data_IF_129320414279
#
_entry.id   IF_129320414279
#
_cell.length_a   1.000
_cell.length_b   1.000
_cell.length_c   1.000
_cell.angle_alpha   90.00
_cell.angle_beta   90.00
_cell.angle_gamma   90.00
#
_symmetry.space_group_name_H-M   'P 1'
#
loop_
_entity.id
_entity.type
_entity.pdbx_description
1 polymer ?
#
# COMPACT_ATOMS: atom_id res chain seq x y z
N UNK A 1 -21.82 1.29 16.71
CA UNK A 1 -22.51 1.61 15.62
C UNK A 1 -23.81 0.49 15.26
N UNK A 2 -25.10 1.26 15.04
CA UNK A 2 -26.27 0.22 14.60
C UNK A 2 -26.18 -0.34 13.23
N UNK A 3 -26.62 -1.12 12.97
CA UNK A 3 -26.98 -2.27 11.70
C UNK A 3 -27.39 -0.91 10.23
N UNK A 4 -28.19 -0.23 10.50
CA UNK A 4 -28.77 0.50 9.21
C UNK A 4 -27.45 1.78 8.67
N UNK A 5 -26.79 2.19 10.04
CA UNK A 5 -26.08 3.35 9.58
C UNK A 5 -24.76 2.42 8.66
N UNK A 6 -24.28 1.25 9.17
CA UNK A 6 -23.44 0.49 8.51
C UNK A 6 -23.94 -0.06 6.79
N UNK A 7 -25.39 -0.64 6.82
CA UNK A 7 -25.79 -0.67 5.14
C UNK A 7 -25.72 0.72 4.34
N UNK A 8 -25.86 1.78 5.29
CA UNK A 8 -26.44 3.01 4.38
C UNK A 8 -25.01 3.40 4.13
N UNK A 9 -23.96 3.38 4.79
CA UNK A 9 -21.76 3.48 4.77
C UNK A 9 -21.94 2.71 3.44
N UNK A 10 -22.02 1.27 3.58
CA UNK A 10 -21.62 0.62 2.59
C UNK A 10 -22.55 0.78 1.58
N UNK A 11 -23.63 1.09 0.82
CA UNK A 11 -24.51 2.14 -0.29
C UNK A 11 -23.80 2.74 -1.03
N UNK A 12 -23.43 4.03 -0.30
CA UNK A 12 -22.46 5.26 -0.22
C UNK A 12 -21.45 4.90 -0.61
N UNK A 13 -20.55 3.79 -0.23
CA UNK A 13 -19.16 3.60 -0.15
C UNK A 13 -18.74 2.59 -1.23
N UNK A 14 -19.75 2.02 -1.70
CA UNK A 14 -19.73 1.21 -2.47
C UNK A 14 -18.65 -0.49 -2.34
N UNK A 15 -19.23 -0.42 -0.28
CA UNK A 15 -18.37 -1.75 -0.11
C UNK A 15 -19.50 -2.55 0.39
N UNK A 16 -19.09 -3.96 0.01
CA UNK A 16 -20.17 -4.96 0.19
C UNK A 16 -19.88 -6.11 1.04
N UNK A 17 -19.23 -5.93 1.73
CA UNK A 17 -18.99 -6.65 3.46
C UNK A 17 -18.71 -6.05 4.47
N UNK A 18 -19.31 -6.53 5.30
CA UNK A 18 -19.05 -5.92 6.80
C UNK A 18 -18.71 -7.14 8.03
N UNK A 19 -17.34 -6.70 8.55
CA UNK A 19 -16.95 -7.47 9.70
C UNK A 19 -16.97 -6.71 11.35
N UNK A 20 -17.37 -7.52 11.99
CA UNK A 20 -17.18 -6.70 13.68
C UNK A 20 -16.27 -6.98 14.24
N UNK A 21 -15.98 -6.46 14.85
CA UNK A 21 -14.79 -7.03 16.21
C UNK A 21 -15.30 -5.78 17.47
N UNK A 22 -14.87 -6.16 18.71
CA UNK A 22 -14.75 -5.14 19.88
C UNK A 22 -14.61 -3.80 19.92
N UNK A 23 -15.64 -2.49 19.42
CA UNK A 23 -15.36 -1.64 19.08
C UNK A 23 -14.80 -1.32 17.77
N UNK A 24 -14.92 -1.87 16.92
CA UNK A 24 -14.43 -1.69 15.61
C UNK A 24 -15.71 -2.44 14.64
N UNK A 25 -16.05 -1.54 13.13
CA UNK A 25 -16.84 -1.80 12.19
C UNK A 25 -15.51 -2.24 10.74
N UNK A 26 -15.33 -3.53 10.16
CA UNK A 26 -14.83 -2.84 9.17
C UNK A 26 -15.88 -3.52 8.24
N UNK A 27 -15.51 -2.10 6.93
CA UNK A 27 -16.48 -2.48 5.40
C UNK A 27 -15.42 -2.78 4.29
N UNK A 28 -15.29 -3.47 3.44
CA UNK A 28 -14.43 -3.79 2.23
C UNK A 28 -15.07 -4.39 0.94
N UNK A 29 -14.49 -4.08 0.29
CA UNK A 29 -14.58 -4.58 -1.08
C UNK A 29 -14.19 -5.86 -1.46
N UNK A 30 -13.21 -6.23 -0.69
CA UNK A 30 -12.72 -7.69 -0.91
C UNK A 30 -12.04 -8.22 0.55
N UNK A 31 -12.82 -9.05 0.86
CA UNK A 31 -12.64 -9.82 2.42
C UNK A 31 -11.57 -10.77 2.18
N UNK A 32 -10.99 -11.47 1.01
CA UNK A 32 -10.01 -12.28 0.88
C UNK A 32 -8.43 -11.31 1.50
N UNK A 33 -8.47 -10.03 1.73
CA UNK A 33 -7.27 -9.46 1.88
C UNK A 33 -7.48 -9.01 3.65
N UNK A 34 -8.51 -9.65 4.35
CA UNK A 34 -9.15 -9.87 5.85
C UNK A 34 -8.21 -10.70 6.41
N UNK A 35 -7.62 -10.30 6.99
CA UNK A 35 -7.27 -11.35 8.37
C UNK A 35 -7.96 -11.11 9.77
N UNK A 36 -8.90 -11.84 10.07
CA UNK A 36 -9.76 -11.53 11.34
C UNK A 36 -8.49 -12.14 12.44
N UNK A 37 -8.24 -11.33 13.40
CA UNK A 37 -7.82 -11.75 14.16
C UNK A 37 -9.14 -12.11 15.33
N UNK A 38 -8.58 -13.65 15.82
CA UNK A 38 -9.18 -14.65 16.89
C UNK A 38 -9.92 -13.74 18.22
N UNK A 39 -10.91 -14.05 18.58
CA UNK A 39 -11.91 -13.54 19.20
C UNK A 39 -12.48 -12.32 19.19
N UNK A 40 -12.04 -12.00 18.16
CA UNK A 40 -13.10 -10.93 17.32
C UNK A 40 -12.34 -9.28 18.03
N UNK A 41 -11.09 -9.87 18.27
CA UNK A 41 -9.89 -8.23 18.79
C UNK A 41 -10.00 -7.00 17.97
N UNK A 42 -9.67 -7.61 16.09
CA UNK A 42 -9.62 -6.48 15.36
C UNK A 42 -9.49 -7.08 13.95
N UNK A 43 -8.91 -6.80 13.04
CA UNK A 43 -8.29 -7.06 11.73
C UNK A 43 -7.17 -6.55 11.35
N UNK A 44 -6.41 -7.27 9.82
CA UNK A 44 -5.33 -6.88 9.25
C UNK A 44 -6.11 -6.49 7.92
N UNK A 45 -6.08 -5.63 7.05
CA UNK A 45 -6.04 -5.61 5.92
C UNK A 45 -5.18 -5.37 4.99
N UNK A 46 -4.79 -6.70 3.52
CA UNK A 46 -3.44 -5.59 3.02
C UNK A 46 -2.72 -7.14 2.82
N UNK A 47 -1.65 -6.76 2.35
CA UNK A 47 -0.91 -8.21 2.12
C UNK A 47 0.46 -8.22 3.02
N UNK A 48 0.40 -9.41 4.47
CA UNK A 48 1.09 -9.31 5.29
C UNK A 48 2.21 -10.45 4.93
N UNK A 49 3.11 -10.67 5.18
CA UNK A 49 4.64 -11.52 5.44
C UNK A 49 5.18 -11.81 6.41
N UNK A 50 5.73 -12.77 7.05
CA UNK A 50 6.78 -12.96 7.90
C UNK A 50 7.96 -13.08 7.77
N UNK A 51 8.95 -11.56 8.29
CA UNK A 51 10.21 -10.78 8.09
C UNK A 51 11.19 -12.42 8.05
N UNK A 52 10.83 -13.46 8.99
CA UNK A 52 12.22 -14.58 9.04
C UNK A 52 11.35 -15.99 8.48
N UNK A 53 9.95 -16.18 7.82
CA UNK A 53 9.05 -17.51 7.96
C UNK A 53 9.50 -17.33 6.77
N UNK A 54 8.40 -18.55 5.82
CA UNK A 54 8.44 -18.84 4.53
C UNK A 54 7.85 -17.70 3.53
N UNK A 55 8.26 -17.67 2.91
CA UNK A 55 8.18 -16.51 1.53
C UNK A 55 6.52 -16.41 0.89
N UNK A 56 5.73 -16.98 2.00
CA UNK A 56 4.35 -16.72 1.47
C UNK A 56 3.38 -15.67 2.34
N UNK A 57 2.33 -15.42 1.40
CA UNK A 57 1.01 -14.56 2.04
C UNK A 57 0.66 -15.03 3.52
N UNK A 58 1.28 -14.63 4.22
CA UNK A 58 -0.07 -14.30 5.67
C UNK A 58 -0.99 -14.47 5.74
N UNK A 59 -2.27 -15.64 5.49
CA UNK A 59 -3.26 -15.09 5.86
C UNK A 59 -3.94 -15.58 7.01
N UNK A 60 -3.57 -16.06 7.81
CA UNK A 60 -3.48 -16.26 9.62
C UNK A 60 -3.04 -16.45 10.16
N UNK A 61 -3.09 -15.73 11.89
CA UNK A 61 -1.90 -15.40 12.09
C UNK A 61 -1.97 -16.54 14.05
N UNK A 62 -1.48 -17.37 14.23
CA UNK A 62 -1.38 -17.90 15.31
C UNK A 62 -1.62 -17.14 17.06
N UNK A 63 -2.88 -17.61 17.84
CA UNK A 63 -3.25 -17.14 18.82
C UNK A 63 -1.97 -16.05 20.01
N UNK A 64 -0.67 -16.85 19.94
CA UNK A 64 0.37 -15.85 20.88
C UNK A 64 1.25 -15.29 19.93
N UNK A 65 1.03 -15.00 18.27
CA UNK A 65 1.46 -13.85 17.27
C UNK A 65 0.30 -12.66 17.77
N UNK A 66 -0.77 -12.83 17.62
CA UNK A 66 -2.15 -12.29 17.56
C UNK A 66 -1.99 -11.51 19.79
N UNK A 67 -1.60 -12.43 20.35
CA UNK A 67 -1.45 -11.46 21.50
C UNK A 67 -0.14 -10.67 22.18
N UNK A 68 1.13 -11.01 21.05
CA UNK A 68 2.01 -10.05 21.34
C UNK A 68 2.02 -8.64 20.85
N UNK A 69 1.46 -9.26 19.54
CA UNK A 69 0.61 -7.98 18.45
C UNK A 69 -0.31 -7.08 19.51
N UNK A 70 -1.12 -6.97 20.23
CA UNK A 70 -1.92 -6.55 21.06
C UNK A 70 -0.86 -5.86 22.29
N UNK A 71 -0.38 -6.91 22.96
CA UNK A 71 0.44 -6.70 24.14
C UNK A 71 1.49 -5.40 24.15
N UNK A 72 1.81 -5.22 22.22
CA UNK A 72 2.78 -4.21 22.05
C UNK A 72 2.49 -2.68 21.41
N UNK A 73 1.08 -3.05 21.28
CA UNK A 73 0.36 -2.24 20.34
C UNK A 73 0.74 -1.96 19.32
N UNK A 74 1.34 -3.04 18.77
CA UNK A 74 1.40 -3.17 17.09
C UNK A 74 2.92 -3.13 16.93
N UNK A 75 3.70 -2.86 17.51
CA UNK A 75 5.24 -2.83 17.66
C UNK A 75 6.05 -4.36 17.14
N UNK A 76 5.37 -5.20 17.50
CA UNK A 76 5.50 -7.02 17.45
C UNK A 76 5.11 -6.87 15.91
N UNK A 77 4.00 -6.29 15.16
CA UNK A 77 3.74 -6.70 13.77
C UNK A 77 4.64 -5.84 12.62
N UNK A 78 5.03 -4.59 13.05
CA UNK A 78 6.30 -3.87 12.60
C UNK A 78 7.72 -4.56 12.50
N UNK A 79 8.02 -5.14 13.53
CA UNK A 79 9.70 -5.78 13.81
C UNK A 79 9.44 -7.32 13.16
N UNK A 80 8.23 -8.50 13.40
CA UNK A 80 8.29 -9.22 12.29
C UNK A 80 7.48 -9.81 11.64
N UNK A 81 6.75 -9.04 11.31
CA UNK A 81 5.88 -9.12 9.99
C UNK A 81 6.41 -7.67 8.95
N UNK A 82 6.03 -8.00 7.71
CA UNK A 82 6.04 -6.65 6.36
C UNK A 82 5.24 -6.64 5.65
N UNK A 83 5.04 -5.68 4.59
CA UNK A 83 3.89 -6.19 3.34
C UNK A 83 3.52 -4.28 3.07
N UNK A 84 2.25 -4.63 2.62
CA UNK A 84 1.15 -3.29 2.66
C UNK A 84 -0.14 -3.65 3.16
N UNK A 85 -0.26 -3.25 4.58
CA UNK A 85 -1.51 -3.12 5.38
C UNK A 85 -1.62 -2.12 5.76
N UNK A 86 -2.97 -2.26 6.70
CA UNK A 86 -3.40 -1.75 7.88
C UNK A 86 -3.80 -2.42 9.05
N UNK A 87 -3.50 -2.58 9.61
CA UNK A 87 -4.50 -3.16 11.35
C UNK A 87 -4.79 -2.46 12.09
N UNK A 88 -6.01 -2.63 12.54
CA UNK A 88 -7.18 -2.25 13.73
C UNK A 88 -7.42 -3.11 14.93
N UNK A 89 -7.31 -3.54 16.40
CA UNK A 89 -7.39 -4.13 16.93
C UNK A 89 -7.08 -3.70 18.10
N UNK A 90 -8.39 -4.10 19.09
CA UNK A 90 -8.22 -3.84 20.32
C UNK A 90 -7.01 -4.29 21.18
N UNK A 91 -6.60 -3.73 22.13
CA UNK A 91 -5.58 -3.78 23.35
C UNK A 91 -5.77 -3.29 24.62
N UNK A 92 -6.37 -3.99 25.57
CA UNK A 92 -6.73 -3.66 27.25
C UNK A 92 -7.79 -2.92 27.35
N UNK A 93 -7.32 -1.69 26.74
CA UNK A 93 -8.96 -0.67 26.47
C UNK A 93 -8.79 0.67 25.83
N UNK A 94 -7.96 -0.04 25.17
CA UNK A 94 -7.46 1.12 23.57
C UNK A 94 -7.70 0.18 22.33
N UNK A 95 -8.01 1.53 21.07
CA UNK A 95 -7.86 0.72 19.81
C UNK A 95 -6.98 1.08 19.40
N UNK A 96 -6.15 -0.12 18.75
CA UNK A 96 -4.99 0.73 17.85
C UNK A 96 -5.22 0.68 16.53
N UNK A 97 -4.50 1.29 15.88
CA UNK A 97 -4.72 1.52 14.21
C UNK A 97 -3.34 1.76 13.87
N UNK A 98 -2.72 0.95 12.60
CA UNK A 98 -1.39 0.65 12.31
C UNK A 98 -1.19 0.53 10.89
N UNK A 99 -0.21 1.67 10.68
CA UNK A 99 0.04 1.59 9.37
C UNK A 99 1.39 0.87 8.75
N UNK A 100 1.52 0.11 7.95
CA UNK A 100 2.57 -0.75 7.64
C UNK A 100 3.57 0.27 7.40
N UNK A 101 4.67 -0.03 7.34
CA UNK A 101 6.17 1.08 7.07
C UNK A 101 6.85 1.01 5.76
N UNK A 102 6.13 0.34 5.14
CA UNK A 102 6.57 0.81 3.54
C UNK A 102 5.49 2.01 3.39
N UNK A 103 4.12 1.79 3.40
CA UNK A 103 3.25 2.61 3.59
C UNK A 103 2.69 2.16 2.35
N UNK A 104 2.75 1.18 1.83
CA UNK A 104 2.18 0.31 0.13
C UNK A 104 0.55 0.75 0.34
N UNK A 105 -0.15 0.34 1.76
CA UNK A 105 -1.60 0.98 1.48
C UNK A 105 -2.09 2.35 2.02
N UNK A 106 -2.69 2.81 1.69
CA UNK A 106 -2.98 4.58 2.59
C UNK A 106 -3.84 4.23 3.25
N UNK A 107 -3.26 4.83 4.33
CA UNK A 107 -4.68 5.12 5.33
C UNK A 107 -5.04 6.63 5.45
N UNK A 108 -6.09 7.10 5.35
CA UNK A 108 -7.09 8.18 5.19
C UNK A 108 -7.73 7.71 6.68
N UNK A 109 -7.80 9.51 7.68
CA UNK A 109 -8.38 9.61 8.75
C UNK A 109 -9.64 10.75 8.50
N UNK A 110 -10.53 10.58 9.38
CA UNK A 110 -11.34 11.79 9.23
C UNK A 110 -12.24 11.35 10.56
N UNK A 111 -13.34 12.89 11.40
CA UNK A 111 -13.58 12.34 12.34
C UNK A 111 -15.14 13.24 12.17
N UNK A 112 -16.34 12.24 12.76
CA UNK A 112 -17.38 12.96 12.63
C UNK A 112 -18.47 12.42 13.85
N UNK A 113 -18.66 13.57 14.63
CA UNK A 113 -19.03 13.72 16.11
C UNK A 113 -17.79 12.82 17.11
N UNK A 114 -18.35 12.14 17.49
CA UNK A 114 -17.60 10.99 18.36
C UNK A 114 -17.46 9.82 17.60
N UNK A 115 -17.46 9.72 16.48
CA UNK A 115 -16.54 8.40 15.23
C UNK A 115 -15.77 8.90 14.28
N UNK A 116 -14.48 8.13 14.64
CA UNK A 116 -13.45 8.09 13.98
C UNK A 116 -13.41 6.74 13.16
N UNK A 117 -13.14 7.67 11.17
CA UNK A 117 -13.13 6.61 10.44
C UNK A 117 -11.98 6.21 9.79
N UNK A 118 -11.74 5.17 9.26
CA UNK A 118 -10.17 5.28 8.88
C UNK A 118 -10.17 4.42 7.64
N UNK A 119 -9.46 4.82 6.27
CA UNK A 119 -9.89 4.17 5.24
C UNK A 119 -8.89 4.30 4.32
N UNK A 120 -8.79 3.47 3.30
CA UNK A 120 -7.68 3.17 1.71
C UNK A 120 -7.51 4.54 0.99
N UNK A 121 -9.05 4.75 0.75
CA UNK A 121 -9.35 5.96 0.04
C UNK A 121 -10.26 7.09 0.15
N UNK A 122 -9.44 8.28 0.44
CA UNK A 122 -9.49 9.35 0.86
C UNK A 122 -11.50 10.30 0.59
N UNK A 123 -12.13 9.84 -0.77
CA UNK A 123 -13.03 9.64 -1.54
C UNK A 123 -14.08 8.80 -0.63
N UNK A 124 -13.76 8.21 0.64
CA UNK A 124 -14.83 7.53 0.62
C UNK A 124 -15.63 8.32 1.80
N UNK A 125 -14.37 9.05 3.01
CA UNK A 125 -14.55 9.68 3.86
C UNK A 125 -15.93 11.25 3.44
N UNK A 126 -15.51 11.61 2.16
CA UNK A 126 -16.88 12.39 1.65
C UNK A 126 -17.99 11.73 1.03
N UNK A 127 -18.09 10.39 0.33
CA UNK A 127 -18.90 9.61 -0.43
C UNK A 127 -19.94 9.67 1.61
N UNK A 128 -19.17 9.32 2.22
CA UNK A 128 -20.18 8.90 3.41
C UNK A 128 -20.30 10.01 4.39
N UNK A 129 -19.84 11.20 3.71
CA UNK A 129 -20.36 12.53 4.57
C UNK A 129 -19.87 12.62 6.03
N UNK A 130 -18.51 11.80 6.37
CA UNK A 130 -17.82 12.61 6.93
C UNK A 130 -17.31 13.39 7.11
N UNK A 131 -17.15 13.79 6.09
CA UNK A 131 -16.27 15.33 5.84
C UNK A 131 -16.72 15.81 4.70
N UNK A 132 -17.22 17.19 5.16
CA UNK A 132 -17.44 18.23 3.56
C UNK A 132 -16.24 18.74 3.30
N UNK A 133 -16.23 18.41 2.01
CA UNK A 133 -14.88 18.49 1.28
C UNK A 133 -14.34 20.08 1.38
N UNK A 134 -13.81 20.58 1.48
CA UNK A 134 -12.82 21.91 1.29
C UNK A 134 -11.18 21.88 1.30
N UNK A 135 -10.82 23.25 0.71
CA UNK A 135 -9.19 22.92 0.33
C UNK A 135 -8.81 23.28 1.48
N UNK A 136 -7.45 22.62 1.88
CA UNK A 136 -6.77 23.13 2.91
C UNK A 136 -5.71 24.37 2.39
N UNK A 137 -5.18 25.36 2.10
CA UNK A 137 -4.73 25.78 1.79
C UNK A 137 -3.29 26.34 1.97
N UNK A 138 -3.48 25.77 3.63
CA UNK A 138 -1.91 25.85 4.33
C UNK A 138 -1.11 24.61 4.23
N UNK A 139 -2.10 23.70 4.12
CA UNK A 139 -1.59 22.25 4.10
C UNK A 139 -1.27 22.34 2.16
N UNK A 140 -1.80 22.96 1.07
CA UNK A 140 -1.42 23.00 -0.01
C UNK A 140 0.10 23.45 -0.03
N UNK A 141 0.63 24.58 0.70
CA UNK A 141 1.43 25.51 0.78
C UNK A 141 2.18 24.69 1.20
N UNK A 142 2.46 24.05 1.80
CA UNK A 142 3.52 22.79 2.94
C UNK A 142 3.55 21.68 1.92
N UNK A 143 2.85 21.64 1.45
CA UNK A 143 2.86 20.34 0.20
C UNK A 143 3.82 20.81 -1.01
N UNK A 144 3.21 21.93 -1.49
CA UNK A 144 3.85 22.50 -2.89
C UNK A 144 5.39 22.89 -2.39
N UNK A 145 5.82 23.26 -1.35
CA UNK A 145 7.45 23.62 -0.78
C UNK A 145 7.85 22.41 -0.10
N UNK A 146 7.03 21.50 0.03
CA UNK A 146 8.07 20.20 0.52
C UNK A 146 7.49 19.09 -0.03
N UNK A 147 7.20 19.20 -1.13
CA UNK A 147 6.65 18.53 -2.59
C UNK A 147 7.32 16.79 -1.99
N UNK A 148 8.66 16.22 -1.30
CA UNK A 148 8.92 15.07 -1.63
C UNK A 148 9.04 14.49 -0.01
N UNK A 149 8.67 15.36 0.69
CA UNK A 149 8.79 15.30 2.26
C UNK A 149 6.96 14.30 3.12
N UNK A 150 6.81 13.14 3.84
CA UNK A 150 6.21 12.82 4.07
C UNK A 150 5.19 13.86 5.22
N UNK A 151 3.74 14.71 4.69
CA UNK A 151 3.35 14.88 5.78
C UNK A 151 1.53 14.13 6.12
N UNK A 152 1.26 14.19 7.25
CA UNK A 152 0.41 13.95 7.72
C UNK A 152 -1.51 14.75 6.76
N UNK A 153 -1.29 15.75 6.40
CA UNK A 153 -2.20 16.92 6.56
C UNK A 153 -2.11 16.71 5.10
N UNK A 154 -3.37 16.46 4.51
CA UNK A 154 -3.75 16.78 2.58
C UNK A 154 -4.37 17.82 2.66
N UNK A 155 -4.17 17.90 1.41
CA UNK A 155 -5.18 19.16 0.41
C UNK A 155 -6.62 19.63 1.13
N UNK A 156 -7.22 18.41 1.45
CA UNK A 156 -8.01 18.52 1.54
C UNK A 156 -8.99 18.68 3.66
N UNK A 157 -9.26 19.75 4.06
CA UNK A 157 -9.75 20.04 5.11
C UNK A 157 -10.29 18.82 5.59
N UNK A 158 -10.41 18.51 6.97
CA UNK A 158 -10.77 17.60 7.94
C UNK A 158 -10.29 16.14 7.57
N UNK A 159 -9.32 15.97 6.16
CA UNK A 159 -8.89 14.46 6.17
C UNK A 159 -7.41 14.97 6.08
N UNK A 160 -7.20 13.53 6.84
CA UNK A 160 -5.15 13.54 7.02
C UNK A 160 -4.73 12.04 6.87
N UNK A 161 -3.74 11.89 6.72
CA UNK A 161 -3.25 10.63 7.13
C UNK A 161 -2.71 9.88 7.52
N UNK A 162 -2.19 8.96 8.42
CA UNK A 162 -1.21 7.75 9.04
C UNK A 162 -0.12 7.98 8.20
N UNK A 163 1.10 8.05 8.75
CA UNK A 163 2.10 8.16 8.36
C UNK A 163 2.61 6.65 8.03
N UNK A 164 3.56 6.41 7.11
CA UNK A 164 4.17 5.26 7.26
C UNK A 164 4.92 4.42 8.29
N UNK A 165 5.09 3.37 9.10
CA UNK A 165 5.76 3.08 9.76
C UNK A 165 5.01 3.46 11.43
N UNK A 166 3.78 4.55 11.47
CA UNK A 166 3.15 5.15 12.32
C UNK A 166 1.84 4.31 12.65
N UNK A 167 1.23 4.08 13.79
CA UNK A 167 -0.20 4.60 14.48
C UNK A 167 -0.86 5.35 15.39
N UNK A 168 -2.23 4.83 15.31
CA UNK A 168 -3.07 5.61 16.19
C UNK A 168 -3.34 4.90 17.50
N UNK A 169 -3.42 5.28 18.89
CA UNK A 169 -4.18 4.99 19.58
C UNK A 169 -5.20 6.03 20.49
N UNK A 170 -6.37 4.72 20.36
CA UNK A 170 -7.89 5.73 20.51
C UNK A 170 -8.51 5.48 21.67
N UNK A 171 -8.01 6.06 22.99
CA UNK A 171 -8.94 5.38 24.19
C UNK A 171 -10.07 6.23 24.45
N UNK A 172 -10.52 5.96 25.89
CA UNK A 172 -11.78 6.65 25.72
C UNK A 172 -12.05 8.29 25.80
N UNK A 173 -11.27 9.00 25.71
CA UNK A 173 -11.23 10.26 25.84
C UNK A 173 -9.64 11.12 25.30
N UNK A 174 -8.82 10.03 24.34
CA UNK A 174 -7.74 10.08 24.10
C UNK A 174 -7.09 9.67 22.45
N UNK A 175 -6.72 10.80 21.63
CA UNK A 175 -6.05 10.08 20.79
C UNK A 175 -4.71 10.30 20.85
N UNK A 176 -3.75 9.56 20.51
CA UNK A 176 -2.26 9.57 20.33
C UNK A 176 -1.98 9.05 19.23
N UNK A 177 -0.89 9.86 18.64
CA UNK A 177 0.13 9.07 17.57
C UNK A 177 1.46 8.60 18.03
N UNK A 178 1.85 7.12 17.38
CA UNK A 178 3.14 6.95 17.80
C UNK A 178 3.79 6.16 16.37
N UNK A 179 4.68 6.62 16.49
CA UNK A 179 5.89 5.84 15.35
C UNK A 179 6.03 4.48 16.34
N UNK A 180 5.98 3.79 15.13
CA UNK A 180 6.22 1.86 15.48
C UNK A 180 7.33 1.59 14.28
N UNK A 181 8.02 2.26 13.43
CA UNK A 181 9.10 2.20 12.91
C UNK A 181 9.59 3.31 12.60
N UNK A 182 11.03 3.23 12.12
CA UNK A 182 12.07 4.25 12.16
C UNK A 182 12.67 4.35 11.18
N UNK A 183 13.25 4.93 10.30
CA UNK A 183 14.53 4.15 9.29
C UNK A 183 15.68 4.16 10.14
N UNK A 184 15.78 5.55 11.04
CA UNK A 184 17.25 5.73 12.08
C UNK A 184 17.43 4.85 13.09
N UNK A 185 16.49 3.23 13.31
CA UNK A 185 16.73 2.38 13.75
C UNK A 185 17.61 1.39 12.99
N UNK A 186 17.93 1.43 12.09
CA UNK A 186 18.77 0.41 11.19
C UNK A 186 20.47 1.71 10.15
N UNK A 187 20.23 2.62 10.70
CA UNK A 187 21.21 3.39 10.02
C UNK A 187 22.53 2.67 11.01
N UNK A 188 22.69 2.89 12.31
CA UNK A 188 24.03 2.14 12.87
C UNK A 188 24.96 1.33 12.03
N UNK A 189 25.79 1.44 12.45
CA UNK A 189 26.66 0.40 11.24
C UNK A 189 26.80 -1.16 12.44
N UNK A 190 26.11 -2.20 12.30
CA UNK A 190 26.10 -3.22 12.37
C UNK A 190 27.19 -3.48 11.83
N UNK A 191 28.24 -4.98 13.31
CA UNK A 191 29.73 -5.27 13.20
C UNK A 191 29.55 -6.55 12.44
N UNK A 192 30.80 -6.22 10.63
CA UNK A 192 30.86 -6.93 10.05
C UNK A 192 30.34 -7.85 9.93
N UNK A 193 29.31 -8.05 9.00
CA UNK A 193 28.33 -8.86 8.80
C UNK A 193 29.44 -10.09 7.93
N UNK A 194 29.14 -11.52 8.79
CA UNK A 194 30.12 -12.52 7.87
C UNK A 194 30.07 -13.27 6.90
N UNK A 195 29.00 -12.64 5.95
CA UNK A 195 28.55 -12.56 4.92
C UNK A 195 29.02 -11.31 3.82
N UNK A 196 29.48 -11.47 2.77
CA UNK A 196 29.59 -9.87 2.03
C UNK A 196 27.94 -9.28 1.69
N UNK A 197 27.94 -8.33 1.61
CA UNK A 197 26.83 -7.10 1.44
C UNK A 197 25.83 -7.83 0.38
N UNK A 198 26.95 -7.75 -0.51
CA UNK A 198 25.44 -8.38 -1.88
C UNK A 198 24.98 -9.62 -2.13
N UNK A 199 25.44 -10.61 -0.87
CA UNK A 199 25.37 -11.90 -0.95
C UNK A 199 23.97 -12.12 0.27
N UNK A 200 23.87 -10.91 1.21
CA UNK A 200 22.90 -10.28 1.95
C UNK A 200 21.75 -9.85 1.05
N UNK A 201 21.98 -8.61 0.40
CA UNK A 201 21.06 -8.47 -0.43
C UNK A 201 20.31 -9.00 -1.73
N UNK A 202 21.23 -9.92 -2.00
CA UNK A 202 20.60 -10.91 -2.97
C UNK A 202 19.33 -11.71 -2.56
N UNK A 203 20.04 -12.65 -1.70
CA UNK A 203 19.02 -13.12 -0.65
C UNK A 203 17.54 -12.37 0.07
N UNK A 204 17.52 -11.08 0.39
CA UNK A 204 16.47 -10.68 0.88
C UNK A 204 15.36 -9.72 -0.28
N UNK A 205 16.33 -9.73 -1.85
CA UNK A 205 15.41 -9.47 -3.04
C UNK A 205 14.73 -10.67 -3.37
N UNK A 206 15.25 -11.64 -3.16
CA UNK A 206 14.83 -12.97 -3.84
C UNK A 206 13.36 -13.47 -2.88
N UNK A 207 14.06 -13.31 -1.65
CA UNK A 207 12.93 -13.41 -0.82
C UNK A 207 11.43 -12.64 -0.41
N UNK A 208 11.72 -11.41 -0.70
CA UNK A 208 11.01 -10.40 -0.81
C UNK A 208 9.68 -10.61 -1.91
N UNK A 209 10.85 -10.91 -3.39
CA UNK A 209 9.50 -10.90 -5.03
C UNK A 209 9.09 -12.77 -4.61
N UNK A 210 9.88 -13.46 -3.50
CA UNK A 210 8.78 -14.62 -3.60
C UNK A 210 7.86 -14.49 -2.64
N UNK A 211 7.73 -13.82 -1.64
CA UNK A 211 6.33 -13.43 -0.98
C UNK A 211 5.75 -12.50 -2.05
N UNK A 212 5.81 -11.55 -2.51
CA UNK A 212 5.06 -11.08 -3.26
C UNK A 212 4.55 -12.07 -4.84
N UNK A 213 4.74 -13.19 -5.50
CA UNK A 213 5.10 -13.81 -6.02
C UNK A 213 3.80 -14.92 -5.42
N UNK A 214 3.51 -15.05 -4.05
CA UNK A 214 2.82 -15.83 -3.47
C UNK A 214 1.31 -15.38 -3.73
N UNK A 215 1.74 -13.92 -3.63
CA UNK A 215 0.23 -12.52 -3.10
C UNK A 215 -0.45 -12.70 -4.82
N UNK A 216 1.02 -13.05 -5.86
CA UNK A 216 0.34 -12.32 -7.06
C UNK A 216 0.90 -13.46 -8.31
N UNK A 217 0.52 -14.34 -8.19
CA UNK A 217 0.93 -15.05 -9.28
C UNK A 217 1.09 -14.92 -10.85
N UNK A 218 0.43 -13.58 -11.33
CA UNK A 218 0.45 -13.21 -12.40
C UNK A 218 0.31 -11.49 -12.69
N UNK A 219 1.77 -11.53 -12.10
CA UNK A 219 1.76 -9.49 -11.60
C UNK A 219 1.73 -8.98 -13.58
N UNK A 220 1.61 -8.15 -13.73
CA UNK A 220 1.84 -6.94 -14.52
C UNK A 220 3.09 -6.08 -13.91
N UNK A 221 4.53 -5.91 -14.81
CA UNK A 221 5.28 -5.43 -14.55
C UNK A 221 5.58 -4.67 -15.50
N UNK A 222 6.17 -3.37 -14.77
CA UNK A 222 6.15 -1.62 -15.96
C UNK A 222 7.85 -2.29 -15.75
N UNK A 223 8.35 -2.21 -16.89
CA UNK A 223 9.87 -2.66 -17.58
C UNK A 223 10.54 -1.46 -18.33
N UNK A 224 11.12 -1.34 -17.68
CA UNK A 224 11.93 0.49 -18.24
C UNK A 224 13.49 -0.44 -18.98
N UNK A 225 13.92 -1.92 -18.76
CA UNK A 225 15.18 -2.30 -19.16
C UNK A 225 16.09 -2.16 -18.49
N UNK A 226 16.02 -1.35 -17.40
CA UNK A 226 16.94 -1.13 -16.13
C UNK A 226 17.31 -1.92 -15.24
N UNK A 227 18.35 -1.71 -14.44
CA UNK A 227 18.37 -2.86 -13.68
C UNK A 227 17.66 -3.59 -12.33
N UNK A 228 16.90 -2.51 -11.89
CA UNK A 228 15.71 -2.80 -10.96
C UNK A 228 14.83 -3.27 -11.37
N UNK A 229 13.85 -3.08 -12.58
CA UNK A 229 12.73 -3.61 -13.18
C UNK A 229 13.51 -4.97 -13.57
N UNK A 230 14.32 -5.40 -14.03
CA UNK A 230 15.02 -6.40 -14.48
C UNK A 230 15.09 -7.38 -13.03
N UNK A 231 16.03 -6.99 -12.20
CA UNK A 231 16.27 -7.94 -10.91
C UNK A 231 14.43 -8.51 -10.46
N UNK A 232 13.24 -7.03 -10.73
CA UNK A 232 12.35 -7.37 -10.12
C UNK A 232 11.85 -8.46 -10.75
N UNK A 233 11.48 -8.52 -12.46
CA UNK A 233 11.20 -9.24 -13.44
C UNK A 233 11.44 -10.60 -13.14
N UNK A 234 12.76 -10.79 -13.16
CA UNK A 234 13.44 -12.15 -13.20
C UNK A 234 14.12 -12.90 -11.74
N UNK A 235 13.29 -11.79 -10.58
CA UNK A 235 13.28 -12.74 -9.07
C UNK A 235 11.64 -13.01 -9.32
N UNK A 236 10.36 -12.34 -9.23
CA UNK A 236 9.31 -12.91 -10.06
C UNK A 236 9.12 -13.87 -10.76
N UNK A 237 9.87 -14.35 -12.06
CA UNK A 237 9.72 -15.44 -12.69
C UNK A 237 10.44 -16.45 -12.16
N UNK A 238 11.73 -16.28 -11.38
CA UNK A 238 12.40 -17.47 -10.52
C UNK A 238 11.45 -17.69 -9.36
N UNK A 239 10.65 -16.83 -9.28
CA UNK A 239 9.95 -17.79 -7.68
C UNK A 239 8.11 -18.68 -8.05
N UNK A 240 8.12 -18.60 -9.07
CA UNK A 240 7.00 -18.74 -10.32
C UNK A 240 5.70 -18.49 -10.40
N UNK A 241 6.38 -16.93 -10.37
CA UNK A 241 5.02 -16.00 -10.81
C UNK A 241 4.91 -15.89 -12.20
N UNK A 242 4.22 -15.89 -13.11
CA UNK A 242 4.24 -15.61 -14.66
C UNK A 242 4.02 -14.27 -14.89
N UNK A 243 4.85 -13.07 -14.88
CA UNK A 243 5.07 -12.07 -15.17
C UNK A 243 4.63 -11.45 -16.71
N UNK A 244 3.72 -10.53 -16.67
CA UNK A 244 3.52 -9.98 -18.14
C UNK A 244 4.50 -8.41 -18.23
N UNK A 245 4.81 -8.29 -19.06
CA UNK A 245 5.97 -6.78 -18.79
C UNK A 245 5.27 -6.29 -19.84
N UNK A 246 4.83 -4.64 -19.26
CA UNK A 246 5.17 -3.40 -20.22
C UNK A 246 6.28 -2.25 -20.67
N UNK A 247 6.48 -2.15 -21.76
CA UNK A 247 7.57 -1.49 -21.73
C UNK A 247 6.94 -0.12 -22.87
N UNK A 248 7.01 1.12 -22.21
CA UNK A 248 7.03 2.14 -23.45
C UNK A 248 7.69 2.42 -23.90
N UNK A 249 7.56 2.54 -25.05
CA UNK A 249 8.67 3.33 -26.58
C UNK A 249 8.26 4.45 -26.62
N UNK A 250 9.21 5.36 -26.64
CA UNK A 250 9.02 6.91 -26.73
C UNK A 250 9.83 7.36 -28.54
N UNK A 251 9.76 8.16 -28.89
CA UNK A 251 9.94 8.19 -30.32
C UNK A 251 11.35 8.94 -30.12
N UNK A 252 12.37 9.23 -29.38
CA UNK A 252 13.79 9.42 -29.16
C UNK A 252 14.47 8.07 -28.70
N UNK A 253 15.40 7.65 -29.56
CA UNK A 253 15.82 6.50 -29.39
C UNK A 253 16.77 6.35 -27.85
N UNK A 254 17.19 7.37 -27.63
CA UNK A 254 18.05 7.64 -26.00
C UNK A 254 16.90 7.28 -25.21
N UNK A 255 15.53 7.31 -24.92
CA UNK A 255 14.98 6.71 -24.05
C UNK A 255 13.92 5.20 -24.93
N UNK A 256 14.06 4.78 -25.74
CA UNK A 256 13.76 3.58 -25.84
C UNK A 256 14.79 2.44 -25.76
N UNK A 257 14.39 2.31 -24.54
CA UNK A 257 14.81 1.16 -23.90
C UNK A 257 14.21 -0.57 -24.03
N UNK A 258 13.85 -0.80 -24.95
CA UNK A 258 12.57 -1.39 -25.49
C UNK A 258 13.92 -3.19 -25.83
N UNK A 259 14.63 -2.63 -26.20
CA UNK A 259 15.77 -3.83 -26.83
C UNK A 259 16.02 -4.22 -25.18
N UNK A 260 16.57 -3.87 -24.23
CA UNK A 260 17.12 -4.44 -23.03
C UNK A 260 15.60 -5.02 -22.35
N UNK A 261 14.90 -4.54 -22.28
CA UNK A 261 13.41 -5.19 -22.14
C UNK A 261 13.32 -6.44 -22.39
N UNK A 262 13.53 -6.34 -23.93
CA UNK A 262 12.72 -7.75 -24.64
C UNK A 262 13.84 -8.57 -24.77
N UNK A 263 15.30 -8.38 -24.26
CA UNK A 263 15.99 -9.42 -23.98
C UNK A 263 16.15 -10.33 -22.79
N UNK A 264 15.55 -8.86 -21.74
CA UNK A 264 15.39 -9.76 -20.24
C UNK A 264 13.68 -10.86 -20.19
N UNK A 265 12.55 -10.27 -21.31
CA UNK A 265 12.03 -11.34 -21.75
C UNK A 265 12.04 -11.87 -21.88
N UNK A 266 12.56 -12.46 -22.65
CA UNK A 266 13.00 -13.72 -24.27
C UNK A 266 13.95 -14.50 -22.71
N UNK A 267 14.92 -13.56 -21.90
CA UNK A 267 15.76 -14.81 -21.03
C UNK A 267 14.62 -15.83 -19.83
N UNK A 268 13.78 -14.86 -19.42
CA UNK A 268 12.74 -15.40 -18.69
C UNK A 268 11.35 -15.61 -19.09
N UNK A 269 10.82 -16.15 -19.96
CA UNK A 269 9.89 -16.85 -20.78
C UNK A 269 8.12 -15.64 -20.49
N UNK A 270 8.70 -14.33 -20.78
CA UNK A 270 7.30 -13.72 -19.39
C UNK A 270 6.88 -12.88 -21.36
N UNK A 271 5.85 -12.99 -21.12
CA UNK A 271 5.24 -12.04 -22.34
C UNK A 271 5.39 -10.42 -21.96
N UNK A 272 5.11 -9.93 -23.37
CA UNK A 272 6.23 -8.49 -23.17
C UNK A 272 4.71 -7.60 -24.24
N UNK A 273 4.13 -6.22 -23.65
CA UNK A 273 3.45 -5.57 -24.55
C UNK A 273 4.80 -3.93 -24.26
N UNK A 274 5.00 -4.11 -25.50
CA UNK A 274 5.47 -2.74 -25.97
C UNK A 274 4.45 -1.93 -26.48
N UNK A 275 4.28 -0.60 -25.97
CA UNK A 275 3.30 0.53 -26.50
C UNK A 275 4.24 1.59 -26.71
N UNK A 276 3.57 2.88 -27.39
CA UNK A 276 4.12 3.85 -27.88
C UNK A 276 3.40 4.72 -26.75
N UNK A 277 4.61 5.74 -26.15
CA UNK A 277 3.69 6.98 -25.35
C UNK A 277 3.30 8.29 -26.14
N UNK A 278 2.20 7.87 -25.60
CA UNK A 278 1.13 8.88 -26.66
C UNK A 278 0.11 10.35 -26.05
N UNK A 279 1.10 11.28 -26.20
CA UNK A 279 0.63 12.54 -25.84
C UNK A 279 -0.74 12.77 -26.00
N UNK A 280 -1.33 12.18 -27.15
CA UNK A 280 -3.20 11.82 -26.78
C UNK A 280 -3.48 11.67 -25.56
N UNK A 281 -2.79 11.27 -24.76
CA UNK A 281 -3.46 10.59 -23.56
C UNK A 281 -2.68 11.38 -22.25
N UNK A 282 -2.48 12.50 -22.91
CA UNK A 282 -2.24 13.76 -21.67
C UNK A 282 -3.25 14.54 -21.67
N UNK A 283 -4.43 14.62 -20.59
CA UNK A 283 -5.13 15.94 -20.89
C UNK A 283 -4.83 16.96 -19.64
N UNK A 284 -4.54 18.31 -19.90
CA UNK A 284 -4.28 18.96 -19.29
C UNK A 284 -5.04 19.53 -18.22
N UNK A 285 -6.55 19.60 -18.54
CA UNK A 285 -7.91 19.63 -17.77
C UNK A 285 -7.59 18.71 -16.38
N UNK A 286 -7.01 18.01 -16.66
CA UNK A 286 -7.04 16.76 -15.22
C UNK A 286 -5.54 16.40 -14.59
N UNK A 287 -5.62 16.20 -13.64
CA UNK A 287 -5.01 16.12 -12.14
C UNK A 287 -4.64 14.55 -12.76
N UNK A 288 -3.30 14.42 -12.50
CA UNK A 288 -2.98 12.81 -12.37
C UNK A 288 -3.35 12.36 -11.17
N UNK A 289 -2.84 13.09 -10.21
CA UNK A 289 -3.46 13.03 -9.10
C UNK A 289 -4.86 13.11 -8.08
N UNK A 290 -6.08 13.05 -9.35
CA UNK A 290 -6.95 13.44 -8.68
C UNK A 290 -8.05 11.77 -7.88
N UNK A 291 -7.49 11.23 -7.95
CA UNK A 291 -7.88 9.98 -6.87
C UNK A 291 -7.11 10.27 -5.68
N UNK A 292 -6.20 10.92 -5.08
CA UNK A 292 -5.47 11.63 -4.20
C UNK A 292 -5.56 12.84 -3.48
N UNK A 293 -5.59 12.85 -1.83
CA UNK A 293 -5.52 13.92 -1.59
C UNK A 293 -4.82 15.07 -1.15
N UNK A 294 -3.84 14.67 -2.06
CA UNK A 294 -2.21 15.34 -2.54
C UNK A 294 -1.69 15.86 -3.61
N UNK A 295 -1.53 16.98 -4.01
CA UNK A 295 -0.91 17.68 -4.91
C UNK A 295 0.67 17.17 -5.32
N UNK A 296 0.52 16.00 -5.23
CA UNK A 296 1.92 15.45 -5.72
C UNK A 296 2.10 14.86 -7.25
N UNK A 297 0.97 14.64 -8.32
CA UNK A 297 0.95 14.12 -9.46
C UNK A 297 2.12 15.35 -10.47
N UNK A 298 2.33 14.09 -11.90
CA UNK A 298 3.11 14.73 -12.45
C UNK A 298 2.24 14.51 -14.17
N UNK A 299 1.87 15.46 -14.68
CA UNK A 299 1.27 15.30 -15.80
C UNK A 299 1.99 14.44 -16.84
N UNK A 300 2.88 14.07 -17.10
CA UNK A 300 3.36 12.89 -17.92
C UNK A 300 3.02 11.68 -17.09
N UNK A 301 2.45 11.67 -16.06
CA UNK A 301 2.43 9.40 -15.90
C UNK A 301 0.32 9.63 -16.13
N UNK A 302 -0.26 10.63 -16.85
CA UNK A 302 -1.32 10.19 -17.47
C UNK A 302 -0.68 9.12 -18.65
N UNK A 303 -0.58 9.79 -19.34
CA UNK A 303 -0.23 8.77 -20.52
C UNK A 303 0.22 7.32 -19.80
N UNK A 304 1.29 7.13 -19.05
CA UNK A 304 1.96 5.82 -18.57
C UNK A 304 0.62 5.28 -18.13
N UNK A 305 0.10 5.92 -16.85
CA UNK A 305 -1.23 5.53 -16.05
C UNK A 305 -2.43 4.91 -17.32
N UNK A 306 -2.59 5.12 -17.96
CA UNK A 306 -3.32 4.89 -19.04
C UNK A 306 -3.02 3.85 -19.93
N UNK A 307 -2.25 3.85 -20.32
CA UNK A 307 -1.51 1.98 -20.79
C UNK A 307 -1.06 1.07 -20.28
N UNK A 308 -1.10 1.45 -18.83
CA UNK A 308 -0.83 0.54 -17.77
C UNK A 308 -2.44 0.05 -17.66
N UNK A 309 -3.33 0.64 -17.35
CA UNK A 309 -5.00 0.22 -17.53
C UNK A 309 -5.28 -0.25 -18.34
N UNK A 310 -5.05 -0.09 -19.81
CA UNK A 310 -5.10 -0.79 -20.96
C UNK A 310 -4.45 -2.10 -20.43
N UNK A 311 -3.24 -2.04 -20.56
CA UNK A 311 -2.27 -3.30 -20.20
C UNK A 311 -3.34 -4.59 -19.57
N UNK A 312 -3.39 -4.07 -18.29
CA UNK A 312 -4.15 -5.19 -16.91
C UNK A 312 -5.62 -5.13 -17.50
N UNK A 313 -6.45 -4.62 -18.69
CA UNK A 313 -7.32 -5.20 -19.04
C UNK A 313 -6.79 -6.33 -20.10
N UNK A 314 -6.44 -5.99 -20.94
CA UNK A 314 -5.45 -6.73 -21.96
C UNK A 314 -5.20 -7.97 -21.97
N UNK A 315 -3.99 -8.03 -20.36
CA UNK A 315 -4.08 -9.37 -19.46
C UNK A 315 -4.74 -9.64 -18.83
N UNK A 316 -4.89 -10.97 -18.55
CA UNK A 316 -5.47 -11.58 -17.47
C UNK A 316 -4.14 -11.54 -16.04
N UNK A 317 -4.09 -10.52 -15.74
CA UNK A 317 -2.92 -10.38 -14.56
C UNK A 317 -3.71 -9.79 -13.26
N UNK A 318 -3.13 -10.15 -12.31
CA UNK A 318 -3.95 -10.03 -10.84
C UNK A 318 -3.69 -8.42 -10.09
#
# INVERSE_FOLDING_TARGET
>A
MDQAVAEDIQGRAKLFRSLRARGLLLLTNDAEQVIALQDGTGFIIGKLFHRHGYPEEVKSLPFDEQAKIAATGGKHLTERYWGSYVAAFFSKSEINVVRDPSGGMPCYHGSFGSLKAFTSDATTLVDVGFVRPSVDVEAVEHILFRHQLPTEKTAVAGISQILAGCGFVLGADSVRVRSLWSPWDHIEGEPRALEAPSVLLGRVIRSTLSSWASAYPKPLVGLSGGLDSSIVTACLAHAGAKPTCLTLRTSDPRGDEYYYASALCEAVNAPSYSRAYDFAHIDLSRSVASDVPIPSGKLHEQAYNWEVRRATEEADTD
#
